data_IF_079813144308
#
_entry.id   IF_079813144308
#
_cell.length_a   1.000
_cell.length_b   1.000
_cell.length_c   1.000
_cell.angle_alpha   90.00
_cell.angle_beta   90.00
_cell.angle_gamma   90.00
#
_symmetry.space_group_name_H-M   'P 1'
#
loop_
_entity.id
_entity.type
_entity.pdbx_description
1 polymer ?
#
# COMPACT_ATOMS: atom_id res chain seq x y z
N UNK A 1 12.14 -26.86 -0.78
CA UNK A 1 13.15 -24.99 -0.72
C UNK A 1 12.37 -24.68 0.93
N UNK A 2 12.84 -23.52 1.39
CA UNK A 2 12.38 -22.81 2.63
C UNK A 2 11.32 -21.41 1.83
N UNK A 3 10.54 -21.54 2.68
CA UNK A 3 9.35 -20.58 2.07
C UNK A 3 9.09 -19.07 3.00
N UNK A 4 9.10 -19.32 4.41
CA UNK A 4 9.24 -19.34 5.55
C UNK A 4 10.46 -17.89 6.38
N UNK A 5 10.44 -16.77 5.92
CA UNK A 5 11.56 -16.13 6.46
C UNK A 5 11.68 -15.92 7.98
N UNK A 6 12.61 -16.71 8.92
CA UNK A 6 13.01 -16.73 10.03
C UNK A 6 14.49 -16.38 10.30
N UNK A 7 14.40 -16.16 11.65
CA UNK A 7 16.03 -16.27 11.70
C UNK A 7 16.72 -17.77 11.89
N UNK A 8 15.71 -18.64 12.38
CA UNK A 8 16.23 -20.19 11.99
C UNK A 8 16.67 -20.18 10.76
N UNK A 9 15.40 -20.09 9.76
CA UNK A 9 15.98 -20.37 8.35
C UNK A 9 16.79 -19.65 7.72
N UNK A 10 17.36 -18.56 7.90
CA UNK A 10 18.49 -17.55 7.42
C UNK A 10 19.75 -18.38 7.59
N UNK A 11 19.82 -18.27 9.29
CA UNK A 11 21.38 -19.53 9.65
C UNK A 11 21.22 -20.90 9.12
N UNK A 12 19.99 -21.60 8.78
CA UNK A 12 20.28 -22.97 8.35
C UNK A 12 20.85 -22.84 6.68
N UNK A 13 19.99 -21.88 6.01
CA UNK A 13 19.96 -21.23 5.07
C UNK A 13 21.61 -20.77 4.85
N UNK A 14 22.36 -20.24 5.70
CA UNK A 14 23.64 -19.44 5.45
C UNK A 14 24.71 -20.60 4.99
N UNK A 15 24.10 -21.93 5.79
CA UNK A 15 25.10 -23.48 5.53
C UNK A 15 24.82 -23.68 3.67
N UNK A 16 24.05 -23.41 3.15
CA UNK A 16 23.59 -23.84 1.70
C UNK A 16 24.01 -22.44 1.20
N UNK A 17 24.48 -21.42 1.42
CA UNK A 17 24.63 -20.21 0.40
C UNK A 17 23.01 -19.06 0.05
N UNK A 18 22.69 -20.14 0.92
CA UNK A 18 21.11 -19.14 0.71
C UNK A 18 20.80 -19.65 -1.00
N UNK A 19 21.08 -20.89 -1.55
CA UNK A 19 20.55 -21.39 -2.60
C UNK A 19 18.74 -22.02 -2.78
N UNK A 20 18.56 -22.53 -1.55
CA UNK A 20 17.17 -23.41 -0.99
C UNK A 20 15.93 -22.40 -0.47
N UNK A 21 15.82 -21.17 -1.23
CA UNK A 21 15.03 -20.25 -0.98
C UNK A 21 13.86 -20.79 -2.44
N UNK A 22 12.46 -21.04 -1.83
CA UNK A 22 11.51 -21.28 -2.99
C UNK A 22 11.55 -19.77 -3.68
N UNK A 23 10.64 -19.98 -4.40
CA UNK A 23 10.14 -18.49 -5.49
C UNK A 23 9.15 -18.18 -4.34
N UNK A 24 9.28 -16.57 -4.44
CA UNK A 24 8.45 -15.87 -4.03
C UNK A 24 7.02 -16.27 -4.31
N UNK A 25 6.38 -16.67 -5.04
CA UNK A 25 5.04 -17.25 -5.30
C UNK A 25 5.65 -18.17 -6.57
N UNK A 26 4.38 -18.75 -6.89
CA UNK A 26 3.71 -20.26 -7.80
C UNK A 26 3.72 -19.73 -9.35
N UNK A 27 4.58 -20.43 -10.15
CA UNK A 27 4.39 -19.91 -11.42
C UNK A 27 3.84 -21.37 -11.82
N UNK A 28 2.22 -20.90 -12.47
CA UNK A 28 1.41 -21.97 -12.60
C UNK A 28 0.55 -21.33 -14.34
N UNK A 29 0.19 -22.49 -14.67
CA UNK A 29 -0.81 -22.41 -16.02
C UNK A 29 -1.74 -22.06 -15.39
N UNK A 30 -3.09 -21.36 -15.73
CA UNK A 30 -4.12 -21.29 -15.43
C UNK A 30 -4.94 -22.32 -15.24
N UNK A 31 -5.83 -23.02 -14.07
CA UNK A 31 -6.53 -24.07 -14.25
C UNK A 31 -7.82 -23.64 -15.73
N UNK A 32 -8.63 -24.28 -15.80
CA UNK A 32 -9.73 -24.38 -16.20
C UNK A 32 -11.05 -23.61 -16.11
N UNK A 33 -11.04 -23.88 -14.52
CA UNK A 33 -12.02 -23.07 -13.55
C UNK A 33 -11.53 -22.29 -12.42
N UNK A 34 -12.21 -21.42 -11.87
CA UNK A 34 -11.78 -20.98 -10.66
C UNK A 34 -13.04 -20.29 -9.66
N UNK A 35 -12.95 -19.96 -8.61
CA UNK A 35 -14.27 -19.65 -7.97
C UNK A 35 -14.47 -18.07 -8.08
N UNK A 36 -13.63 -17.57 -8.21
CA UNK A 36 -13.14 -15.99 -8.67
C UNK A 36 -11.72 -16.17 -9.80
N UNK A 37 -11.86 -14.86 -10.46
CA UNK A 37 -11.07 -14.56 -11.24
C UNK A 37 -10.97 -12.85 -11.08
N UNK A 38 -9.58 -12.49 -10.69
CA UNK A 38 -9.22 -10.93 -10.61
C UNK A 38 -8.10 -10.50 -11.89
N UNK A 39 -8.77 -9.65 -12.26
CA UNK A 39 -8.21 -8.88 -13.67
C UNK A 39 -7.84 -8.29 -13.03
N UNK A 40 -6.24 -8.05 -13.24
CA UNK A 40 -5.00 -7.10 -12.67
C UNK A 40 -4.28 -7.65 -11.52
N UNK A 41 -3.31 -7.41 -12.04
CA UNK A 41 -1.97 -7.92 -11.02
C UNK A 41 -1.52 -6.42 -10.12
N UNK A 42 -2.10 -5.51 -10.16
CA UNK A 42 -1.97 -4.29 -9.13
C UNK A 42 -2.40 -4.79 -7.95
N UNK A 43 -1.61 -3.51 -6.31
CA UNK A 43 -1.28 -3.33 -5.38
C UNK A 43 -3.15 -4.10 -5.01
N UNK A 44 -4.13 -3.03 -5.69
CA UNK A 44 -5.26 -3.72 -5.01
C UNK A 44 -5.88 -4.88 -5.96
N UNK A 45 -5.12 -5.36 -6.78
CA UNK A 45 -5.84 -6.87 -7.41
C UNK A 45 -5.35 -8.01 -6.62
N UNK A 46 -4.19 -7.60 -5.99
CA UNK A 46 -2.86 -8.61 -5.14
C UNK A 46 -3.67 -8.88 -3.59
N UNK A 47 -4.23 -7.87 -3.24
CA UNK A 47 -4.50 -7.31 -1.81
C UNK A 47 -5.70 -8.07 -1.67
N UNK A 48 -7.08 -7.77 -2.77
CA UNK A 48 -7.95 -8.26 -2.59
C UNK A 48 -7.59 -10.19 -2.69
N UNK A 49 -7.18 -10.37 -3.19
CA UNK A 49 -6.91 -11.79 -3.74
C UNK A 49 -6.21 -12.78 -2.08
N UNK A 50 -5.37 -12.03 -1.62
CA UNK A 50 -4.89 -12.08 -0.57
C UNK A 50 -5.87 -12.17 0.28
N UNK A 51 -6.90 -10.83 1.11
CA UNK A 51 -7.89 -10.89 2.30
C UNK A 51 -8.87 -11.77 1.84
N UNK A 52 -9.10 -12.08 0.46
CA UNK A 52 -10.37 -13.17 0.05
C UNK A 52 -9.55 -14.49 0.76
N UNK A 53 -8.62 -15.13 0.81
CA UNK A 53 -8.05 -16.43 1.09
C UNK A 53 -7.85 -16.17 2.30
N UNK A 54 -6.90 -15.62 3.34
CA UNK A 54 -7.05 -15.23 4.30
C UNK A 54 -7.94 -15.30 5.39
N UNK A 55 -8.75 -13.94 4.84
CA UNK A 55 -9.74 -14.00 6.01
C UNK A 55 -11.51 -14.57 5.39
N UNK A 56 -11.76 -14.69 4.41
CA UNK A 56 -12.49 -15.82 3.87
C UNK A 56 -12.51 -17.21 3.70
N UNK A 57 -10.95 -17.51 3.43
CA UNK A 57 -10.84 -19.11 2.98
C UNK A 57 -11.11 -18.80 1.33
N UNK A 58 -11.19 -18.27 0.71
CA UNK A 58 -11.90 -18.11 -0.62
C UNK A 58 -10.45 -18.60 -1.30
N UNK A 59 -9.88 -19.74 -1.64
CA UNK A 59 -8.52 -20.29 -1.97
C UNK A 59 -8.53 -19.96 -3.75
N UNK A 60 -9.33 -21.01 -4.30
CA UNK A 60 -9.68 -21.00 -5.38
C UNK A 60 -9.64 -19.95 -6.80
N UNK A 61 -9.03 -19.12 -5.88
CA UNK A 61 -8.66 -17.50 -7.09
C UNK A 61 -7.86 -17.82 -7.83
N UNK A 62 -7.58 -17.29 -9.00
CA UNK A 62 -6.69 -16.69 -10.39
C UNK A 62 -6.98 -14.95 -10.19
N UNK A 63 -5.72 -14.84 -10.16
CA UNK A 63 -5.23 -13.11 -10.40
C UNK A 63 -4.35 -13.57 -11.60
N UNK A 64 -5.42 -12.54 -12.89
CA UNK A 64 -4.66 -12.37 -14.21
C UNK A 64 -3.71 -11.28 -14.10
N UNK A 65 -2.69 -11.23 -15.02
CA UNK A 65 -1.63 -9.82 -15.05
C UNK A 65 -1.75 -9.84 -16.83
N UNK A 66 -2.06 -8.62 -17.42
CA UNK A 66 -1.77 -8.75 -19.15
C UNK A 66 -0.01 -8.46 -19.08
N UNK A 67 0.91 -7.96 -18.26
CA UNK A 67 2.10 -7.67 -18.73
C UNK A 67 2.98 -8.40 -17.00
N UNK A 68 3.73 -7.83 -16.21
CA UNK A 68 4.15 -8.52 -14.79
C UNK A 68 3.28 -7.47 -13.58
N UNK A 69 3.47 -8.27 -12.37
CA UNK A 69 2.79 -8.09 -11.38
C UNK A 69 3.59 -6.85 -10.83
N UNK A 70 2.68 -5.76 -10.85
CA UNK A 70 2.83 -4.41 -10.11
C UNK A 70 2.94 -3.82 -10.90
N UNK A 71 3.52 -3.86 -12.37
CA UNK A 71 3.90 -3.00 -13.84
C UNK A 71 3.27 -2.01 -13.69
N UNK A 72 2.02 -1.54 -13.05
CA UNK A 72 0.76 -0.53 -13.14
C UNK A 72 1.38 0.57 -12.51
N UNK A 73 -0.35 1.25 -12.03
CA UNK A 73 0.23 2.53 -11.27
C UNK A 73 1.02 2.06 -9.49
N UNK A 74 0.80 0.66 -9.60
CA UNK A 74 1.45 0.09 -8.03
C UNK A 74 3.22 0.44 -8.07
N UNK A 75 3.62 0.02 -9.80
CA UNK A 75 4.89 0.15 -9.87
C UNK A 75 5.27 1.86 -10.10
N UNK A 76 3.94 3.23 -9.74
CA UNK A 76 4.82 3.99 -10.56
C UNK A 76 4.26 5.32 -9.40
N UNK A 77 3.81 4.87 -8.26
CA UNK A 77 3.51 6.00 -7.22
C UNK A 77 4.59 6.51 -6.06
N UNK A 78 4.23 7.55 -5.86
CA UNK A 78 5.12 8.66 -4.73
C UNK A 78 5.38 8.44 -3.75
N UNK A 79 4.36 6.79 -3.09
CA UNK A 79 4.75 5.76 -2.07
C UNK A 79 4.35 6.19 -0.78
N UNK A 80 3.40 7.40 -0.84
CA UNK A 80 3.01 7.36 0.29
C UNK A 80 1.67 7.06 1.10
N UNK A 81 1.81 6.99 2.13
CA UNK A 81 1.22 6.15 2.69
C UNK A 81 0.48 6.92 3.89
N UNK A 82 -1.20 7.67 4.23
CA UNK A 82 -1.56 8.65 5.05
C UNK A 82 -3.02 8.35 5.06
N UNK A 83 -3.30 8.84 6.46
CA UNK A 83 -4.91 9.06 6.38
C UNK A 83 -5.47 10.62 6.92
N UNK A 84 -4.20 11.48 6.84
CA UNK A 84 -5.07 12.74 6.80
C UNK A 84 -6.22 13.03 5.78
N UNK A 85 -7.31 12.98 5.95
CA UNK A 85 -8.76 13.21 4.95
C UNK A 85 -9.80 14.00 6.04
N UNK A 86 -10.16 14.93 5.35
CA UNK A 86 -11.16 15.86 5.50
C UNK A 86 -12.74 15.90 5.97
N UNK A 87 -13.14 14.55 4.93
CA UNK A 87 -14.74 14.34 5.21
C UNK A 87 -14.34 12.51 6.03
N UNK A 88 -15.14 12.93 6.75
CA UNK A 88 -15.20 11.40 7.91
C UNK A 88 -15.56 10.05 6.92
N UNK A 89 -15.80 9.40 5.97
CA UNK A 89 -16.06 8.36 4.73
C UNK A 89 -14.83 8.22 4.46
N UNK A 90 -14.12 9.01 4.18
CA UNK A 90 -12.28 9.26 3.26
C UNK A 90 -11.52 8.70 5.05
N UNK A 91 -11.90 9.68 5.85
CA UNK A 91 -10.89 9.65 6.89
C UNK A 91 -10.86 7.90 7.58
N UNK A 92 -12.37 6.94 7.48
CA UNK A 92 -12.51 5.68 8.00
C UNK A 92 -11.49 4.74 7.47
N UNK A 93 -12.03 4.79 5.69
CA UNK A 93 -11.42 4.23 5.21
C UNK A 93 -9.51 4.23 4.80
N UNK A 94 -8.98 5.35 5.13
CA UNK A 94 -7.59 5.31 4.87
C UNK A 94 -7.02 5.49 6.15
N UNK A 95 -7.80 5.43 7.47
CA UNK A 95 -7.11 4.92 8.76
C UNK A 95 -7.22 3.46 9.20
N UNK A 96 -8.32 3.01 8.36
CA UNK A 96 -8.25 1.47 8.41
C UNK A 96 -7.12 0.69 7.27
N UNK A 97 -6.64 1.35 6.14
CA UNK A 97 -5.47 1.00 5.30
C UNK A 97 -4.21 1.45 6.42
N UNK A 98 -3.90 2.64 6.52
CA UNK A 98 -2.41 3.19 7.05
C UNK A 98 -2.40 1.86 8.62
N UNK A 99 -3.70 1.61 9.10
CA UNK A 99 -3.22 0.64 10.75
C UNK A 99 -3.47 -0.90 10.13
N UNK A 100 -3.52 -1.31 9.00
CA UNK A 100 -3.52 -2.35 8.09
C UNK A 100 -1.67 -2.56 7.83
N UNK A 101 -1.06 -1.32 7.13
CA UNK A 101 0.30 -1.10 6.86
C UNK A 101 0.67 -1.01 7.89
N UNK A 102 0.76 -0.34 9.58
CA UNK A 102 1.33 -0.80 10.44
C UNK A 102 2.34 -2.43 11.28
N UNK A 103 1.02 -3.26 10.38
CA UNK A 103 1.08 -4.55 11.06
C UNK A 103 2.00 -5.40 9.74
N UNK A 104 1.15 -4.61 8.11
CA UNK A 104 1.56 -5.32 6.94
C UNK A 104 2.84 -6.63 7.31
N UNK A 105 3.87 -5.18 7.06
CA UNK A 105 5.57 -6.17 7.36
C UNK A 105 5.16 -7.42 7.86
N UNK A 106 5.13 -7.52 9.10
CA UNK A 106 4.99 -8.73 9.83
C UNK A 106 3.48 -9.84 9.48
N UNK A 107 2.74 -9.63 9.04
CA UNK A 107 1.46 -10.14 8.52
C UNK A 107 2.08 -11.28 7.05
N UNK A 108 2.64 -10.60 6.44
CA UNK A 108 2.97 -11.05 4.84
C UNK A 108 4.28 -11.57 5.10
N UNK A 109 5.14 -11.80 6.02
CA UNK A 109 6.39 -11.81 6.62
C UNK A 109 7.05 -11.13 5.54
N UNK A 110 7.25 -10.28 4.83
CA UNK A 110 8.07 -9.58 4.14
C UNK A 110 7.62 -7.88 3.96
N UNK A 111 9.56 -7.49 4.24
CA UNK A 111 9.78 -5.98 4.60
C UNK A 111 9.39 -5.05 3.51
N UNK A 112 8.52 -4.56 3.35
CA UNK A 112 7.95 -3.16 2.77
C UNK A 112 8.61 -2.03 3.10
N UNK A 113 9.28 -2.05 4.25
CA UNK A 113 9.79 -0.60 4.14
C UNK A 113 9.43 0.08 4.70
N UNK A 114 8.30 0.23 5.29
CA UNK A 114 7.06 1.80 5.94
C UNK A 114 7.76 1.71 6.65
N UNK A 115 8.33 3.71 6.54
CA UNK A 115 8.62 4.57 7.32
C UNK A 115 7.86 5.58 7.90
N UNK A 116 6.71 5.14 8.75
CA UNK A 116 6.02 6.49 9.20
C UNK A 116 7.13 7.43 9.90
N UNK A 117 7.62 8.32 9.06
CA UNK A 117 8.17 9.56 9.01
C UNK A 117 7.16 10.88 9.03
N UNK A 118 5.69 10.89 9.14
CA UNK A 118 4.71 11.47 8.69
C UNK A 118 4.93 12.06 7.57
N UNK A 119 3.40 13.12 7.38
CA UNK A 119 3.16 13.88 6.08
C UNK A 119 3.22 15.28 6.91
N UNK A 120 3.99 16.11 5.94
CA UNK A 120 3.14 18.03 6.56
C UNK A 120 2.77 18.25 5.39
N UNK A 121 1.67 19.05 5.75
CA UNK A 121 0.89 19.63 4.79
C UNK A 121 1.51 21.15 5.21
N UNK A 122 2.06 22.12 4.93
CA UNK A 122 2.30 23.05 4.69
C UNK A 122 1.28 24.82 4.32
N UNK A 123 1.22 25.86 5.23
CA UNK A 123 0.53 26.69 5.56
C UNK A 123 1.44 27.86 4.53
N UNK A 124 0.87 28.52 3.42
CA UNK A 124 1.46 29.92 3.30
C UNK A 124 0.86 30.93 2.97
N UNK A 125 -0.75 30.80 3.91
CA UNK A 125 -1.52 32.11 4.03
C UNK A 125 -2.59 32.03 5.62
N UNK A 126 -2.93 32.93 5.97
CA UNK A 126 -3.89 32.68 6.92
C UNK A 126 -5.39 31.84 6.69
N UNK A 127 -5.09 32.11 5.54
CA UNK A 127 -6.53 31.58 5.21
C UNK A 127 -6.31 29.86 5.16
N UNK A 128 -4.57 29.23 4.32
CA UNK A 128 -4.35 28.06 4.49
C UNK A 128 -4.38 27.68 6.53
N UNK A 129 -4.10 28.38 6.83
CA UNK A 129 -3.85 27.96 8.47
C UNK A 129 -5.43 27.70 9.26
N UNK A 130 -6.36 28.53 8.81
CA UNK A 130 -8.02 28.36 9.06
C UNK A 130 -8.10 27.14 8.38
N UNK A 131 -8.10 26.54 7.13
CA UNK A 131 -8.28 25.50 6.36
C UNK A 131 -8.15 24.08 7.07
N UNK A 132 -6.63 24.57 7.17
CA UNK A 132 -5.85 23.37 7.72
C UNK A 132 -6.26 23.39 9.07
N UNK A 133 -6.44 24.27 9.92
CA UNK A 133 -6.99 23.55 11.49
C UNK A 133 -8.41 23.18 11.15
N UNK A 134 -8.85 23.47 10.56
CA UNK A 134 -10.41 22.80 10.21
C UNK A 134 -10.19 21.49 9.86
N UNK A 135 -9.35 20.87 8.94
CA UNK A 135 -9.04 19.37 8.28
C UNK A 135 -8.58 18.99 9.56
N UNK A 136 -7.61 19.00 10.31
CA UNK A 136 -6.70 18.77 11.54
C UNK A 136 -7.97 18.71 12.76
N UNK A 137 -8.93 19.38 13.19
CA UNK A 137 -9.69 19.08 13.89
C UNK A 137 -10.73 18.39 13.37
N UNK A 138 -11.07 17.87 12.41
CA UNK A 138 -11.59 16.70 10.99
C UNK A 138 -11.29 15.73 11.76
N UNK A 139 -10.19 15.71 11.22
CA UNK A 139 -9.27 13.84 11.54
C UNK A 139 -9.04 13.80 13.11
N UNK A 140 -9.05 14.40 13.98
CA UNK A 140 -9.52 14.76 15.39
C UNK A 140 -10.47 14.16 16.13
N UNK A 141 -11.70 14.59 15.48
CA UNK A 141 -13.15 13.99 15.51
C UNK A 141 -13.49 12.84 15.02
N UNK A 142 -12.43 12.27 14.00
CA UNK A 142 -12.66 11.11 13.40
C UNK A 142 -11.71 10.13 13.73
N UNK A 143 -10.51 10.41 15.27
CA UNK A 143 -9.83 9.59 15.79
C UNK A 143 -8.62 9.49 15.26
N UNK A 144 -8.61 10.12 14.03
CA UNK A 144 -7.00 10.41 13.78
C UNK A 144 -6.02 11.42 14.26
N UNK A 145 -5.06 10.86 14.52
CA UNK A 145 -4.37 11.87 14.85
C UNK A 145 -3.54 13.17 13.89
N UNK A 146 -3.24 14.17 14.41
CA UNK A 146 -3.37 15.47 13.67
C UNK A 146 -2.61 16.59 14.66
N UNK A 147 -1.10 16.85 14.43
CA UNK A 147 -0.59 18.08 14.83
C UNK A 147 -0.53 18.86 14.09
N UNK A 148 -1.40 20.29 14.82
CA UNK A 148 -1.11 21.55 14.24
C UNK A 148 0.52 22.33 14.73
N UNK A 149 0.89 22.93 13.56
CA UNK A 149 2.34 23.06 14.02
C UNK A 149 2.47 25.03 13.49
N UNK A 150 2.86 25.89 14.46
CA UNK A 150 3.23 27.02 14.06
C UNK A 150 4.41 26.76 13.11
N UNK A 151 5.33 28.22 12.67
CA UNK A 151 6.30 27.70 11.77
C UNK A 151 7.63 27.67 12.41
N UNK A 152 7.82 27.97 13.73
CA UNK A 152 8.83 27.47 14.66
C UNK A 152 9.17 26.02 14.99
N UNK A 153 7.91 24.89 15.01
CA UNK A 153 7.63 23.64 14.99
C UNK A 153 8.01 23.31 14.10
N UNK A 154 7.31 23.84 12.79
CA UNK A 154 7.74 23.09 11.34
C UNK A 154 8.97 23.50 11.11
N UNK A 155 9.80 24.02 11.39
CA UNK A 155 11.45 23.95 11.48
C UNK A 155 12.06 23.42 12.34
N UNK A 156 11.61 23.18 13.19
CA UNK A 156 11.86 22.39 14.42
C UNK A 156 11.64 20.49 13.82
N UNK A 157 10.86 20.46 13.08
CA UNK A 157 10.41 18.88 12.50
C UNK A 157 11.06 18.78 11.14
N UNK A 158 11.07 19.90 9.96
CA UNK A 158 11.61 19.77 9.03
C UNK A 158 12.64 20.51 8.35
N UNK A 159 14.10 21.01 9.12
CA UNK A 159 15.13 21.85 9.36
C UNK A 159 15.57 21.90 7.64
N UNK A 160 15.31 21.51 7.10
CA UNK A 160 15.71 21.49 5.62
C UNK A 160 14.68 22.42 4.61
N UNK A 161 13.54 22.73 4.88
CA UNK A 161 12.75 23.50 4.46
C UNK A 161 13.51 25.16 4.31
N UNK A 162 13.15 25.72 3.51
CA UNK A 162 13.04 27.08 3.48
C UNK A 162 12.44 28.48 4.05
N UNK A 163 13.02 28.74 5.05
CA UNK A 163 12.53 29.83 6.55
C UNK A 163 12.50 31.10 5.86
N UNK A 164 13.18 31.63 4.82
CA UNK A 164 14.57 33.11 4.60
C UNK A 164 12.92 34.06 4.37
N UNK A 165 13.36 34.91 5.04
CA UNK A 165 12.00 36.51 4.80
C UNK A 165 11.79 36.66 3.28
N UNK A 166 12.77 36.07 2.61
CA UNK A 166 12.95 36.66 1.01
C UNK A 166 11.95 35.55 0.16
N UNK A 167 11.46 34.27 0.68
CA UNK A 167 10.43 33.44 0.33
C UNK A 167 9.18 34.29 -0.44
N UNK A 168 8.70 34.16 -1.37
CA UNK A 168 7.49 34.99 -1.89
C UNK A 168 6.28 34.30 -1.24
N UNK A 169 6.08 33.29 -0.58
CA UNK A 169 5.08 32.26 -0.17
C UNK A 169 5.73 32.10 1.19
N UNK A 170 5.92 32.57 2.79
CA UNK A 170 6.80 32.14 3.64
C UNK A 170 5.86 30.90 4.13
N UNK A 171 6.18 30.20 4.92
CA UNK A 171 6.12 29.13 5.77
C UNK A 171 4.91 29.92 7.19
N UNK A 172 3.96 30.14 7.19
CA UNK A 172 3.11 29.93 8.40
C UNK A 172 3.08 29.09 9.43
N UNK A 173 3.02 27.79 9.35
CA UNK A 173 2.94 26.65 10.13
C UNK A 173 2.40 25.73 8.45
N UNK A 174 1.10 24.77 9.60
CA UNK A 174 0.92 23.40 9.11
C UNK A 174 0.33 22.80 10.07
N UNK A 175 -0.23 21.04 9.48
CA UNK A 175 -0.22 20.20 10.02
C UNK A 175 0.41 19.28 10.01
N UNK A 176 0.52 18.12 11.08
CA UNK A 176 1.25 17.25 10.49
C UNK A 176 0.67 15.83 10.62
N UNK A 177 0.29 14.36 9.94
CA UNK A 177 0.14 13.76 10.61
C UNK A 177 1.61 12.64 10.89
N UNK A 178 1.61 11.80 11.73
CA UNK A 178 3.01 11.50 12.20
C UNK A 178 2.62 9.86 11.74
N UNK A 179 1.61 9.15 11.72
CA UNK A 179 1.59 7.85 11.37
C UNK A 179 2.02 7.64 10.10
N UNK A 180 2.22 8.71 8.88
CA UNK A 180 1.85 8.76 7.85
C UNK A 180 3.77 8.17 7.53
N UNK A 181 3.70 8.13 6.14
CA UNK A 181 4.96 7.91 5.59
C UNK A 181 5.41 7.19 4.03
N UNK A 182 6.38 7.16 3.86
CA UNK A 182 6.88 6.29 2.68
C UNK A 182 6.62 4.69 2.67
N UNK A 183 6.51 3.95 1.70
CA UNK A 183 6.40 2.54 1.61
C UNK A 183 7.59 1.81 0.47
N UNK A 184 8.39 1.01 0.34
CA UNK A 184 8.60 0.15 -1.19
C UNK A 184 7.61 -0.02 -1.75
N UNK A 185 6.79 0.71 -2.72
CA UNK A 185 5.85 0.13 -3.62
C UNK A 185 5.99 -1.29 -4.15
N UNK A 186 7.10 -1.48 -4.61
CA UNK A 186 7.25 -2.94 -5.55
C UNK A 186 7.36 -3.84 -4.27
N UNK A 187 7.73 -3.60 -2.94
CA UNK A 187 7.71 -4.63 -2.11
C UNK A 187 6.22 -5.19 -1.78
N UNK A 188 5.59 -3.91 -1.60
CA UNK A 188 4.11 -3.91 -0.81
C UNK A 188 3.40 -5.61 -2.10
N UNK A 189 3.04 -5.35 -3.25
CA UNK A 189 2.95 -6.02 -4.60
C UNK A 189 3.75 -7.16 -4.63
N UNK A 190 4.89 -7.65 -3.85
CA UNK A 190 5.20 -8.74 -3.66
C UNK A 190 5.48 -9.16 -2.48
N UNK A 191 4.93 -8.28 -1.72
CA UNK A 191 4.45 -9.10 -0.55
C UNK A 191 3.07 -9.95 -0.43
N UNK A 192 2.20 -9.03 -1.15
CA UNK A 192 0.91 -9.57 -1.08
C UNK A 192 1.03 -10.67 -2.06
N UNK A 193 1.52 -10.63 -3.19
CA UNK A 193 2.21 -11.80 -4.24
C UNK A 193 1.95 -12.97 -3.71
N UNK A 194 3.39 -13.06 -2.67
CA UNK A 194 3.68 -14.02 -2.36
C UNK A 194 3.12 -14.66 -0.74
N UNK A 195 2.39 -14.00 -0.53
CA UNK A 195 1.20 -13.93 1.16
C UNK A 195 0.09 -14.55 0.38
N UNK A 196 -0.45 -14.28 -1.12
CA UNK A 196 -1.20 -14.94 -1.79
C UNK A 196 -1.44 -15.95 -2.18
N UNK A 197 0.02 -16.21 -3.23
CA UNK A 197 0.26 -17.64 -3.42
C UNK A 197 0.45 -18.61 -2.37
N UNK A 198 1.26 -17.78 -1.36
CA UNK A 198 1.10 -18.77 -0.17
C UNK A 198 0.06 -19.73 0.65
N UNK A 199 -0.93 -19.15 -0.05
CA UNK A 199 -3.02 -19.34 0.86
C UNK A 199 -3.15 -19.77 -0.61
N UNK A 200 -2.65 -20.62 -1.67
CA UNK A 200 -2.83 -20.94 -2.72
C UNK A 200 -3.65 -20.45 -3.75
N UNK A 201 -3.89 -19.26 -3.93
CA UNK A 201 -4.13 -18.30 -4.94
C UNK A 201 -2.59 -18.85 -6.26
N UNK A 202 -3.34 -18.71 -7.27
CA UNK A 202 -2.81 -18.90 -8.45
C UNK A 202 -2.29 -17.78 -9.24
N UNK A 203 -1.35 -16.68 -9.51
CA UNK A 203 -1.42 -15.82 -10.44
C UNK A 203 -0.13 -15.65 -11.30
N UNK A 204 -0.91 -15.49 -12.71
CA UNK A 204 -0.52 -16.04 -13.94
C UNK A 204 -0.45 -14.81 -14.63
N UNK A 205 0.95 -13.90 -14.71
CA UNK A 205 1.20 -13.41 -15.93
C UNK A 205 1.53 -13.27 -17.13
N UNK A 206 1.93 -12.16 -18.12
CA UNK A 206 1.37 -11.95 -19.65
C UNK A 206 0.36 -12.80 -20.14
N UNK A 207 -0.70 -12.79 -19.27
CA UNK A 207 -2.15 -13.25 -19.38
C UNK A 207 -2.96 -12.03 -19.58
N UNK A 208 -2.98 -11.47 -20.83
CA UNK A 208 -4.16 -10.30 -20.97
C UNK A 208 -5.58 -10.70 -21.48
N UNK A 209 -6.74 -10.56 -20.45
CA UNK A 209 -8.00 -10.73 -20.33
C UNK A 209 -8.39 -9.82 -21.89
N UNK A 210 -8.95 -10.67 -23.07
CA UNK A 210 -9.39 -10.47 -23.93
C UNK A 210 -10.86 -10.11 -23.87
N UNK A 211 -11.48 -10.44 -23.64
CA UNK A 211 -12.80 -11.12 -23.58
C UNK A 211 -13.39 -11.45 -22.20
N UNK A 212 -14.74 -10.97 -21.89
CA UNK A 212 -15.48 -11.75 -20.97
C UNK A 212 -17.04 -11.67 -21.11
N UNK A 213 -17.51 -12.70 -21.08
CA UNK A 213 -18.79 -13.34 -21.79
C UNK A 213 -19.51 -13.94 -20.39
N UNK A 214 -20.46 -13.38 -20.34
CA UNK A 214 -21.58 -14.53 -19.43
C UNK A 214 -22.71 -14.57 -20.23
N UNK A 215 -23.47 -15.71 -20.05
CA UNK A 215 -24.22 -16.29 -20.98
C UNK A 215 -25.72 -15.61 -20.92
N UNK A 216 -26.09 -14.34 -19.87
CA UNK A 216 -26.39 -13.27 -20.47
C UNK A 216 -26.57 -12.07 -20.52
N UNK A 217 -24.99 -11.42 -20.83
CA UNK A 217 -24.83 -10.08 -20.44
C UNK A 217 -23.80 -10.15 -22.04
N UNK A 218 -23.75 -9.81 -22.74
CA UNK A 218 -23.05 -9.27 -23.93
C UNK A 218 -22.18 -8.26 -23.75
N UNK A 219 -21.63 -7.81 -22.88
CA UNK A 219 -20.85 -6.12 -23.35
C UNK A 219 -19.53 -6.60 -24.36
N UNK A 220 -19.80 -5.74 -25.25
CA UNK A 220 -18.94 -5.20 -26.12
C UNK A 220 -18.16 -4.36 -25.32
N UNK A 221 -16.29 -4.62 -25.05
CA UNK A 221 -15.65 -3.99 -25.09
C UNK A 221 -15.55 -3.32 -26.69
N UNK A 222 -15.27 -2.54 -27.00
CA UNK A 222 -14.08 -1.67 -28.07
C UNK A 222 -13.00 -2.10 -28.12
#
# INVERSE_FOLDING_TARGET
>A
MRHRYSAWNLFAAARHGHRDWAPAWRDVEPKPRYDLVIVGGGGHGLATAYYLAKNHGITNVCVVEAGWIGGGNTGRNTTIVRSNYLYPESARLYDFSVKQYERLAAELNFNIMFGQRGILTLAHSRHDLDAQSRWANAMLCNGIDADLLDAKQVRDFEPRLNFSAGARFPILGGFVQRRAGPVRHDAVAWGYARGASALGVDIVQNCTVMLISAPNIVTYFL
#
